data_IF_389935388655
#
_entry.id   IF_389935388655
#
_cell.length_a   1.000
_cell.length_b   1.000
_cell.length_c   1.000
_cell.angle_alpha   90.00
_cell.angle_beta   90.00
_cell.angle_gamma   90.00
#
_symmetry.space_group_name_H-M   'P 1'
#
loop_
_entity.id
_entity.type
_entity.pdbx_description
1 polymer ?
#
# COMPACT_ATOMS: atom_id res chain seq x y z
N UNK A 1 -14.79 -11.45 -20.30
CA UNK A 1 -13.75 -10.53 -18.96
C UNK A 1 -13.66 -10.79 -18.05
N UNK A 2 -12.23 -11.13 -17.33
CA UNK A 2 -12.19 -11.42 -16.16
C UNK A 2 -12.94 -10.81 -15.27
N UNK A 3 -13.49 -10.79 -14.02
CA UNK A 3 -14.06 -10.18 -12.94
C UNK A 3 -13.40 -9.57 -12.12
N UNK A 4 -12.81 -8.60 -11.62
CA UNK A 4 -12.11 -7.85 -10.52
C UNK A 4 -12.60 -7.49 -9.47
N UNK A 5 -11.88 -7.51 -8.57
CA UNK A 5 -12.73 -6.80 -7.17
C UNK A 5 -11.70 -6.11 -6.28
N UNK A 6 -11.55 -5.12 -5.77
CA UNK A 6 -9.96 -4.30 -4.99
C UNK A 6 -10.94 -4.32 -3.63
N UNK A 7 -9.90 -5.28 -3.59
CA UNK A 7 -9.80 -5.18 -1.57
C UNK A 7 -9.11 -3.35 -1.03
N UNK A 8 -9.64 -2.82 0.06
CA UNK A 8 -8.56 -2.15 0.55
C UNK A 8 -8.47 -1.89 2.14
N UNK A 9 -7.33 -0.91 2.48
CA UNK A 9 -7.80 -0.36 3.70
C UNK A 9 -6.86 0.77 3.80
N UNK A 10 -7.56 2.03 3.77
CA UNK A 10 -6.98 3.41 4.01
C UNK A 10 -7.32 4.16 5.44
N UNK A 11 -6.20 4.18 5.92
CA UNK A 11 -6.28 5.40 7.18
C UNK A 11 -6.57 6.86 6.97
N UNK A 12 -6.17 7.49 6.10
CA UNK A 12 -5.94 8.77 6.00
C UNK A 12 -6.80 9.13 4.26
N UNK A 13 -6.54 8.17 3.44
CA UNK A 13 -7.16 8.93 2.11
C UNK A 13 -6.65 8.57 0.91
N UNK A 14 -4.87 8.38 0.58
CA UNK A 14 -4.31 8.21 -0.35
C UNK A 14 -4.60 6.66 -0.49
N UNK A 15 -4.26 5.77 -0.05
CA UNK A 15 -5.14 4.27 -0.70
C UNK A 15 -5.97 4.11 -1.41
N UNK A 16 -7.48 5.13 -0.36
CA UNK A 16 -8.67 4.67 -1.03
C UNK A 16 -8.62 6.06 -2.55
N UNK A 17 -7.71 6.76 -2.73
CA UNK A 17 -7.93 7.74 -4.11
C UNK A 17 -6.95 6.82 -5.07
N UNK A 18 -5.86 6.16 -4.49
CA UNK A 18 -5.84 5.15 -5.57
C UNK A 18 -6.68 4.04 -6.10
N UNK A 19 -7.96 3.43 -5.17
CA UNK A 19 -8.42 2.62 -5.25
C UNK A 19 -9.85 3.22 -6.68
N UNK A 20 -10.00 4.38 -6.29
CA UNK A 20 -11.05 5.50 -7.33
C UNK A 20 -10.39 5.12 -8.70
N UNK A 21 -9.26 5.77 -8.85
CA UNK A 21 -8.75 5.85 -9.91
C UNK A 21 -8.64 4.52 -10.84
N UNK A 22 -7.81 3.05 -10.15
CA UNK A 22 -8.45 2.09 -10.42
C UNK A 22 -10.04 1.44 -11.05
N UNK A 23 -10.89 1.47 -9.80
CA UNK A 23 -12.33 1.45 -10.70
C UNK A 23 -12.66 2.52 -11.40
N UNK A 24 -12.36 3.40 -11.96
CA UNK A 24 -12.79 4.19 -12.74
C UNK A 24 -11.62 4.00 -14.06
N UNK A 25 -10.37 2.91 -13.92
CA UNK A 25 -9.95 2.79 -15.03
C UNK A 25 -10.30 1.02 -15.56
N UNK A 26 -10.19 0.06 -14.46
CA UNK A 26 -10.80 -1.27 -14.85
C UNK A 26 -12.68 -1.55 -14.57
N UNK A 27 -13.35 -0.53 -14.00
CA UNK A 27 -14.57 -0.88 -13.75
C UNK A 27 -14.46 -1.82 -12.81
N UNK A 28 -13.95 -2.49 -11.38
CA UNK A 28 -13.92 -3.05 -11.19
C UNK A 28 -14.75 -3.06 -9.72
N UNK A 29 -15.15 -4.41 -8.65
CA UNK A 29 -15.62 -3.93 -7.41
C UNK A 29 -14.86 -3.49 -6.92
N UNK A 30 -15.12 -3.19 -5.66
CA UNK A 30 -14.23 -2.68 -4.43
C UNK A 30 -14.83 -2.95 -3.24
N UNK A 31 -14.02 -3.17 -1.95
CA UNK A 31 -14.73 -3.39 -0.82
C UNK A 31 -13.46 -2.99 0.18
N UNK A 32 -13.87 -2.89 1.56
CA UNK A 32 -12.87 -2.34 2.88
C UNK A 32 -12.77 -3.82 3.09
N UNK A 33 -11.18 -4.16 3.53
CA UNK A 33 -10.94 -5.35 3.91
C UNK A 33 -11.74 -6.13 5.06
N UNK A 34 -12.09 -4.81 6.16
CA UNK A 34 -13.18 -5.14 7.27
C UNK A 34 -14.07 -5.74 6.53
N UNK A 35 -14.98 -5.31 5.80
CA UNK A 35 -16.67 -5.48 4.74
C UNK A 35 -16.47 -6.74 3.93
N UNK A 36 -15.21 -7.13 3.64
CA UNK A 36 -15.25 -8.38 2.71
C UNK A 36 -15.04 -9.43 3.38
N UNK A 37 -16.07 -10.58 2.74
CA UNK A 37 -16.33 -11.91 3.08
C UNK A 37 -15.73 -12.60 1.63
N UNK A 38 -15.34 -13.57 2.29
CA UNK A 38 -13.98 -14.57 1.71
C UNK A 38 -14.92 -14.95 -0.02
N UNK A 39 -16.18 -15.80 1.07
CA UNK A 39 -17.25 -16.48 0.40
C UNK A 39 -17.43 -15.75 -1.00
N UNK A 40 -17.91 -14.07 -0.87
CA UNK A 40 -17.78 -13.39 -2.44
C UNK A 40 -16.70 -13.32 -3.45
N UNK A 41 -15.28 -13.37 -2.81
CA UNK A 41 -14.21 -13.19 -3.49
C UNK A 41 -14.37 -14.57 -4.29
N UNK A 42 -14.65 -15.52 -4.07
CA UNK A 42 -14.78 -16.71 -4.92
C UNK A 42 -15.17 -16.26 -6.45
N UNK A 43 -16.09 -15.42 -5.89
CA UNK A 43 -17.28 -15.35 -7.70
C UNK A 43 -16.10 -14.23 -8.73
N UNK A 44 -14.77 -13.96 -8.22
CA UNK A 44 -14.05 -12.94 -8.99
C UNK A 44 -12.64 -13.99 -9.38
N UNK A 45 -11.85 -13.38 -10.72
CA UNK A 45 -10.75 -14.12 -10.97
C UNK A 45 -9.65 -13.47 -10.81
N UNK A 46 -9.98 -12.10 -10.34
CA UNK A 46 -8.44 -11.03 -10.16
C UNK A 46 -8.82 -10.61 -8.89
N UNK A 47 -8.26 -10.45 -8.06
CA UNK A 47 -8.47 -9.79 -6.46
C UNK A 47 -7.20 -8.94 -6.30
N UNK A 48 -7.21 -7.82 -6.40
CA UNK A 48 -6.02 -6.33 -6.10
C UNK A 48 -6.15 -5.89 -4.76
N UNK A 49 -5.35 -6.23 -3.79
CA UNK A 49 -5.15 -5.72 -2.47
C UNK A 49 -4.81 -4.10 -2.29
N UNK A 50 -4.96 -3.38 -2.06
CA UNK A 50 -4.53 -2.23 -1.41
C UNK A 50 -4.31 -1.54 -0.33
N UNK A 51 -3.02 -0.86 0.31
CA UNK A 51 -2.61 -1.05 1.89
C UNK A 51 -1.62 -0.05 1.93
N UNK A 52 -1.71 0.80 3.10
CA UNK A 52 -1.03 2.16 3.37
C UNK A 52 0.40 1.18 3.90
N UNK A 53 1.42 1.46 3.87
CA UNK A 53 2.56 1.42 4.23
C UNK A 53 2.52 1.79 5.95
N UNK A 54 3.36 0.98 6.71
CA UNK A 54 3.29 2.03 8.55
C UNK A 54 3.97 1.03 9.02
N UNK A 55 4.65 1.45 10.32
CA UNK A 55 5.65 0.75 10.76
C UNK A 55 5.11 -0.99 10.79
N UNK A 56 4.14 -1.27 11.23
CA UNK A 56 3.59 -2.50 11.29
C UNK A 56 3.44 -2.94 10.04
N UNK A 57 4.10 -2.39 8.77
CA UNK A 57 3.55 -3.40 7.34
C UNK A 57 2.88 -2.64 6.82
N UNK A 58 1.97 -3.80 5.66
CA UNK A 58 0.94 -2.91 4.85
C UNK A 58 -0.25 -3.36 5.62
N UNK A 59 -1.40 -2.60 5.77
CA UNK A 59 -2.17 -2.35 6.04
C UNK A 59 -3.43 -3.65 5.45
N UNK A 60 -4.24 -4.55 5.72
CA UNK A 60 -4.85 -5.15 5.19
C UNK A 60 -4.14 -6.31 4.65
N UNK A 61 -3.00 -6.60 4.45
CA UNK A 61 -2.19 -7.85 3.74
C UNK A 61 -2.31 -9.07 5.06
N UNK A 62 -2.78 -8.56 6.50
CA UNK A 62 -3.18 -9.80 7.22
C UNK A 62 -4.71 -10.12 6.64
N UNK A 63 -5.41 -9.69 5.95
CA UNK A 63 -6.77 -10.40 5.59
C UNK A 63 -6.36 -11.67 4.49
N UNK A 64 -5.30 -11.26 3.61
CA UNK A 64 -4.91 -12.09 2.43
C UNK A 64 -4.32 -13.19 3.15
N UNK A 65 -3.34 -13.13 4.06
CA UNK A 65 -2.55 -14.26 4.85
C UNK A 65 -3.64 -14.93 5.58
N UNK A 66 -4.59 -15.13 5.86
CA UNK A 66 -5.16 -15.63 7.10
C UNK A 66 -6.83 -16.35 5.55
N UNK A 67 -6.69 -15.55 4.49
CA UNK A 67 -7.54 -16.53 3.75
C UNK A 67 -7.17 -17.12 1.99
N UNK A 68 -5.80 -16.75 2.19
CA UNK A 68 -4.75 -17.04 0.84
C UNK A 68 -5.37 -18.55 0.63
N UNK A 69 -5.22 -19.44 1.49
CA UNK A 69 -5.59 -20.91 0.81
C UNK A 69 -6.85 -21.48 0.41
N UNK A 70 -7.79 -20.40 0.85
CA UNK A 70 -9.24 -20.28 0.23
C UNK A 70 -9.42 -19.65 -1.15
N UNK A 71 -8.12 -19.05 -1.84
CA UNK A 71 -8.40 -18.53 -3.13
C UNK A 71 -7.41 -18.68 -3.89
N UNK A 72 -6.97 -20.13 -3.80
CA UNK A 72 -6.26 -21.33 -4.73
C UNK A 72 -6.90 -20.41 -6.14
N UNK A 73 -6.60 -20.48 -6.80
CA UNK A 73 -6.53 -20.28 -8.45
C UNK A 73 -6.86 -19.05 -9.09
N UNK A 74 -6.97 -18.08 -7.84
CA UNK A 74 -7.31 -16.55 -7.76
C UNK A 74 -5.45 -15.80 -8.53
N UNK A 75 -6.31 -14.51 -9.15
CA UNK A 75 -4.81 -13.83 -9.85
C UNK A 75 -5.12 -13.05 -8.39
N UNK A 76 -3.82 -12.66 -7.83
CA UNK A 76 -3.84 -11.83 -6.55
C UNK A 76 -3.08 -10.81 -7.00
N UNK A 77 -2.37 -9.60 -6.68
CA UNK A 77 -1.96 -8.72 -6.91
C UNK A 77 -1.63 -7.14 -5.68
N UNK A 78 -0.81 -6.62 -5.08
CA UNK A 78 -0.66 -6.23 -3.98
C UNK A 78 -0.40 -4.62 -4.48
N UNK A 79 -1.08 -3.79 -3.87
CA UNK A 79 -0.23 -2.13 -4.19
C UNK A 79 -0.19 -1.72 -2.85
N UNK A 80 0.67 -1.06 -2.06
CA UNK A 80 1.35 -0.58 -1.19
C UNK A 80 1.39 0.55 -1.11
N UNK A 81 0.63 1.38 -0.50
CA UNK A 81 0.90 3.10 -0.62
C UNK A 81 1.89 3.79 0.37
N UNK A 82 2.92 4.43 0.59
CA UNK A 82 3.81 4.72 1.22
C UNK A 82 4.04 6.41 1.11
N UNK A 83 4.42 6.88 1.76
CA UNK A 83 5.17 8.51 1.51
C UNK A 83 6.59 8.86 1.42
N UNK A 84 6.91 7.49 1.21
CA UNK A 84 8.76 7.30 0.75
C UNK A 84 8.39 7.91 -0.84
N UNK A 85 9.69 8.18 -0.94
CA UNK A 85 9.90 8.16 -2.65
C UNK A 85 10.51 6.83 -3.05
N UNK A 86 9.81 6.20 -4.39
CA UNK A 86 9.76 4.84 -4.74
C UNK A 86 11.96 4.44 -4.57
N UNK A 87 12.32 3.35 -3.94
CA UNK A 87 13.71 2.85 -3.66
C UNK A 87 13.37 1.63 -3.90
N UNK A 88 14.18 1.20 -4.93
CA UNK A 88 14.14 -0.42 -4.85
C UNK A 88 14.29 -1.56 -3.82
N UNK A 89 15.84 -0.59 -3.22
CA UNK A 89 16.02 -1.85 -2.11
C UNK A 89 15.26 -1.76 -1.33
N UNK A 90 14.86 -0.39 -0.89
CA UNK A 90 13.74 -0.63 0.21
C UNK A 90 12.33 -1.25 0.20
N UNK A 91 12.01 -0.97 -1.08
CA UNK A 91 10.80 -2.02 -1.67
C UNK A 91 11.20 -3.73 -1.31
N UNK A 92 12.71 -3.70 -2.33
CA UNK A 92 12.58 -5.22 -1.85
C UNK A 92 13.23 -5.87 -0.68
N UNK A 93 13.58 -5.09 0.63
CA UNK A 93 13.47 -5.50 1.73
C UNK A 93 12.05 -5.45 2.07
N UNK A 94 11.01 -4.75 2.20
CA UNK A 94 10.04 -4.96 2.45
C UNK A 94 9.49 -6.33 1.90
N UNK A 95 9.41 -6.38 0.46
CA UNK A 95 8.78 -7.52 0.19
C UNK A 95 9.56 -8.97 0.51
N UNK A 96 10.53 -8.81 0.87
CA UNK A 96 11.14 -10.16 1.81
C UNK A 96 10.67 -10.21 2.95
N UNK A 97 10.24 -8.93 3.53
CA UNK A 97 10.06 -9.16 5.21
C UNK A 97 8.55 -9.70 5.52
N UNK A 98 7.49 -9.19 4.53
CA UNK A 98 6.31 -8.87 4.24
C UNK A 98 5.53 -10.27 3.64
N UNK A 99 6.19 -10.66 2.53
CA UNK A 99 5.37 -11.62 1.37
C UNK A 99 6.34 -12.62 1.75
N UNK A 100 6.26 -13.94 2.40
CA UNK A 100 6.58 -15.19 2.68
C UNK A 100 5.83 -15.91 2.52
N UNK A 101 6.31 -17.07 2.19
CA UNK A 101 5.15 -18.33 2.45
C UNK A 101 4.13 -18.38 1.68
N UNK A 102 2.98 -18.61 1.89
CA UNK A 102 2.33 -18.29 0.73
C UNK A 102 1.75 -17.32 -0.06
N UNK A 103 2.17 -16.05 0.31
CA UNK A 103 2.14 -14.70 -0.32
C UNK A 103 3.69 -14.44 -1.46
N UNK A 104 4.59 -15.03 -1.32
CA UNK A 104 5.48 -15.32 -1.71
C UNK A 104 5.47 -14.69 -3.03
N UNK A 105 4.63 -15.53 -4.03
CA UNK A 105 4.85 -15.24 -5.36
C UNK A 105 3.94 -14.13 -5.73
N UNK A 106 3.10 -13.24 -4.97
CA UNK A 106 1.99 -12.31 -5.14
C UNK A 106 3.16 -11.02 -5.50
N UNK A 107 2.59 -10.97 -6.92
CA UNK A 107 3.16 -9.46 -7.32
C UNK A 107 2.68 -8.08 -6.28
N UNK A 108 3.89 -7.31 -5.88
CA UNK A 108 3.68 -6.45 -5.11
C UNK A 108 4.29 -5.10 -6.00
N UNK A 109 3.49 -4.13 -6.04
CA UNK A 109 3.53 -2.78 -6.73
C UNK A 109 3.63 -1.48 -5.55
N UNK A 110 4.53 -0.65 -5.66
CA UNK A 110 4.43 0.61 -4.90
C UNK A 110 3.87 2.12 -5.48
N UNK A 111 2.92 2.71 -4.32
CA UNK A 111 2.49 3.59 -5.26
C UNK A 111 2.83 4.68 -3.58
N UNK A 112 3.06 6.19 -4.06
CA UNK A 112 3.77 7.33 -3.26
C UNK A 112 2.37 7.80 -2.85
N UNK A 113 2.72 7.87 -1.63
CA UNK A 113 0.88 8.32 -1.16
C UNK A 113 0.99 10.06 -0.20
N UNK A 114 0.56 10.28 0.80
CA UNK A 114 0.19 11.46 1.36
C UNK A 114 0.84 11.67 2.39
N UNK A 115 0.84 12.99 2.92
CA UNK A 115 1.43 13.54 4.43
C UNK A 115 0.65 14.18 4.57
N UNK A 116 -0.02 14.32 6.19
CA UNK A 116 -0.96 15.20 6.20
C UNK A 116 -1.03 14.77 8.38
N UNK A 117 -0.09 15.45 8.94
CA UNK A 117 0.53 15.14 10.62
C UNK A 117 -0.90 15.48 10.99
N UNK A 118 -1.47 16.49 10.85
CA UNK A 118 -3.02 17.43 11.04
C UNK A 118 -3.90 16.56 11.48
N UNK A 119 -3.96 15.26 9.99
CA UNK A 119 -5.11 14.42 9.94
C UNK A 119 -4.57 13.13 10.84
N UNK A 120 -3.43 13.15 11.08
CA UNK A 120 -3.25 11.61 12.09
C UNK A 120 -3.57 11.34 13.30
N UNK A 121 -4.45 10.48 13.80
CA UNK A 121 -4.70 10.10 14.68
C UNK A 121 -3.48 10.08 16.16
N UNK A 122 -3.75 10.47 16.87
CA UNK A 122 -2.89 11.10 18.44
C UNK A 122 -1.56 9.94 18.32
N UNK A 123 -2.27 8.94 18.31
CA UNK A 123 -1.07 7.70 18.49
C UNK A 123 0.37 7.51 17.32
N UNK A 124 -0.49 7.56 15.97
CA UNK A 124 0.08 8.21 14.63
C UNK A 124 1.12 9.13 14.81
N UNK A 125 0.57 10.31 15.30
CA UNK A 125 1.38 11.70 14.80
C UNK A 125 2.54 11.34 15.87
N UNK A 126 2.51 10.60 17.21
CA UNK A 126 3.12 10.49 18.58
C UNK A 126 4.22 10.27 17.97
N UNK A 127 4.40 9.13 17.00
CA UNK A 127 5.30 7.78 16.86
C UNK A 127 5.92 8.75 15.56
N UNK A 128 5.23 9.53 14.41
CA UNK A 128 5.93 10.44 13.83
C UNK A 128 7.01 11.47 14.41
N UNK A 129 6.68 11.75 15.13
CA UNK A 129 6.98 13.12 16.20
C UNK A 129 8.56 12.44 16.62
N UNK A 130 8.28 11.05 17.24
CA UNK A 130 9.47 10.25 18.39
C UNK A 130 10.67 10.49 16.63
N UNK A 131 10.03 9.33 15.74
CA UNK A 131 10.54 9.06 14.80
C UNK A 131 11.78 10.57 13.82
N UNK A 132 10.87 11.54 13.49
CA UNK A 132 11.68 12.73 13.23
C UNK A 132 12.66 13.21 14.48
N UNK A 133 12.56 13.05 15.68
CA UNK A 133 13.40 13.52 16.62
C UNK A 133 14.72 12.65 16.54
N UNK A 134 13.89 11.30 16.21
CA UNK A 134 15.72 10.57 16.31
C UNK A 134 16.20 10.63 15.03
N UNK A 135 15.57 11.16 13.93
CA UNK A 135 16.04 10.91 12.45
C UNK A 135 17.11 12.36 12.30
N UNK A 136 16.48 13.65 13.37
CA UNK A 136 17.28 14.72 13.46
C UNK A 136 18.43 14.60 13.80
N UNK A 137 18.67 13.92 14.91
CA UNK A 137 19.70 13.73 15.45
C UNK A 137 21.04 13.07 14.63
N UNK A 138 20.81 12.62 13.63
CA UNK A 138 21.83 11.83 12.46
C UNK A 138 22.32 13.13 11.65
N UNK A 139 23.38 12.79 11.42
CA UNK A 139 24.23 13.38 9.96
C UNK A 139 22.98 13.72 9.17
N UNK A 140 22.80 14.96 7.97
CA UNK A 140 21.56 14.90 7.34
C UNK A 140 22.30 14.54 5.78
N UNK A 141 23.40 14.84 5.66
CA UNK A 141 24.22 14.19 4.32
C UNK A 141 24.15 12.57 4.28
N UNK A 142 23.60 12.05 5.26
CA UNK A 142 23.70 10.12 5.20
C UNK A 142 22.50 10.04 5.75
N UNK A 143 21.94 10.81 5.73
CA UNK A 143 19.72 10.24 5.47
C UNK A 143 19.42 8.96 4.15
N UNK A 144 19.28 8.06 4.74
CA UNK A 144 18.35 7.41 3.09
C UNK A 144 17.02 8.53 3.21
N UNK A 145 16.88 7.75 1.73
CA UNK A 145 15.49 8.60 1.18
C UNK A 145 14.47 8.48 1.91
N UNK A 146 13.82 7.54 2.74
CA UNK A 146 12.72 7.50 3.34
C UNK A 146 13.00 8.06 4.34
N UNK A 147 13.62 8.71 5.08
CA UNK A 147 14.47 9.88 6.10
C UNK A 147 14.72 11.10 5.69
N UNK A 148 14.90 11.61 4.53
CA UNK A 148 15.08 12.69 3.35
C UNK A 148 13.47 13.34 3.29
N UNK A 149 12.68 12.13 2.83
CA UNK A 149 11.22 12.74 2.73
C UNK A 149 10.72 12.59 4.21
N UNK A 150 10.83 12.20 5.07
CA UNK A 150 10.23 11.85 6.44
C UNK A 150 10.76 13.76 7.00
N UNK A 151 11.80 13.79 6.70
CA UNK A 151 12.43 15.77 7.59
C UNK A 151 12.20 16.84 6.88
N UNK A 152 11.95 16.33 5.12
CA UNK A 152 11.16 16.98 4.42
C UNK A 152 9.78 17.77 4.51
N UNK A 153 8.70 16.54 5.20
CA UNK A 153 7.77 16.64 5.10
C UNK A 153 6.76 17.15 6.55
N UNK A 154 8.18 17.36 8.02
CA UNK A 154 8.03 18.21 8.89
C UNK A 154 7.41 19.27 8.66
N UNK A 155 6.34 19.75 9.61
CA UNK A 155 5.26 20.93 9.27
C UNK A 155 4.34 20.88 8.26
N UNK A 156 4.57 20.56 7.38
CA UNK A 156 4.10 20.54 5.56
C UNK A 156 2.36 19.30 5.39
N UNK A 157 1.96 19.51 4.37
CA UNK A 157 1.38 19.19 4.06
C UNK A 157 1.21 18.61 2.71
N UNK A 158 1.56 17.53 2.07
CA UNK A 158 2.12 16.54 0.89
C UNK A 158 0.87 15.91 0.55
N UNK A 159 0.64 16.21 -1.11
CA UNK A 159 0.18 14.62 -1.52
C UNK A 159 1.13 14.53 -2.64
N UNK A 160 1.86 13.56 -2.94
CA UNK A 160 2.84 13.09 -3.90
C UNK A 160 1.77 11.68 -4.54
N UNK A 161 0.40 11.60 -4.91
CA UNK A 161 -0.33 10.19 -5.42
C UNK A 161 -0.36 10.91 -6.75
N UNK A 162 0.12 9.88 -7.45
CA UNK A 162 0.34 10.54 -9.13
C UNK A 162 -0.42 9.16 -9.67
N UNK A 163 -0.88 9.27 -10.64
CA UNK A 163 -1.86 7.71 -11.69
C UNK A 163 -0.62 7.17 -12.08
N UNK A 164 0.68 7.53 -12.54
CA UNK A 164 1.11 6.86 -13.27
C UNK A 164 1.94 6.07 -12.12
N UNK A 165 2.12 6.03 -10.90
CA UNK A 165 2.19 4.63 -10.26
C UNK A 165 1.50 3.57 -10.31
N UNK A 166 0.13 3.17 -10.83
CA UNK A 166 -0.30 2.30 -11.18
C UNK A 166 -0.40 2.14 -12.34
N UNK A 167 0.97 2.08 -12.85
CA UNK A 167 0.95 1.67 -14.63
C UNK A 167 1.69 0.26 -14.31
N UNK A 168 2.59 -0.01 -13.70
CA UNK A 168 2.95 -1.63 -13.60
C UNK A 168 1.49 -2.21 -12.87
N UNK A 169 1.26 -1.72 -12.17
CA UNK A 169 0.18 -2.92 -11.89
C UNK A 169 -0.87 -2.63 -13.13
N UNK A 170 -1.50 -1.87 -13.70
CA UNK A 170 -2.10 -1.98 -14.54
C UNK A 170 -1.61 -2.51 -16.24
N UNK A 171 -0.29 -2.48 -16.47
CA UNK A 171 0.73 -3.32 -17.16
C UNK A 171 0.33 -4.87 -16.39
N UNK A 172 0.00 -5.42 -15.44
CA UNK A 172 0.28 -6.80 -15.06
C UNK A 172 -0.85 -7.28 -15.16
N UNK A 173 -1.96 -6.84 -14.85
CA UNK A 173 -3.16 -6.83 -15.50
C UNK A 173 -3.75 -7.23 -16.84
N UNK A 174 -3.22 -6.56 -17.37
CA UNK A 174 -3.70 -6.70 -19.06
C UNK A 174 -2.81 -7.99 -19.29
N UNK A 175 -1.75 -7.62 -18.68
CA UNK A 175 -0.92 -9.05 -19.03
C UNK A 175 -1.57 -11.01 -18.24
N UNK A 176 -3.01 -10.88 -17.39
CA UNK A 176 -3.16 -11.85 -16.99
C UNK A 176 -4.46 -12.70 -17.72
#
# INVERSE_FOLDING_TARGET
MSRGIILYQSKYGATKKYVDWLVEKLGYDYVETKDAKVANLLNYDIIILGGGVYASGIVGLQFLKKNIGQLTGKKIAVFAVGASPYDEKAIQQAREMHFKDALSNIPSFYCRGAWDEEKMKFTDRTLCKMLQKAVAKQNPDEYEPWQKALMSAVGKKCDWTDKSYLEPLLKYIEEL
#
